data_IF_531368519217
#
_entry.id   IF_531368519217
#
_cell.length_a   1.000
_cell.length_b   1.000
_cell.length_c   1.000
_cell.angle_alpha   90.00
_cell.angle_beta   90.00
_cell.angle_gamma   90.00
#
_symmetry.space_group_name_H-M   'P 1'
#
loop_
_entity.id
_entity.type
_entity.pdbx_description
1 polymer ?
#
# COMPACT_ATOMS: atom_id res chain seq x y z
N UNK A 1 10.37 -17.01 14.03
CA UNK A 1 9.41 -18.03 13.79
C UNK A 1 8.37 -17.12 13.21
N UNK A 2 9.09 -17.71 11.64
CA UNK A 2 7.99 -17.25 10.34
C UNK A 2 5.89 -17.88 11.06
N UNK A 3 5.06 -16.93 10.92
CA UNK A 3 4.11 -17.17 10.04
C UNK A 3 3.65 -17.46 8.96
N UNK A 4 3.13 -18.86 8.84
CA UNK A 4 3.07 -19.77 7.90
C UNK A 4 1.67 -19.33 7.74
N UNK A 5 1.35 -19.07 6.73
CA UNK A 5 0.09 -18.59 5.95
C UNK A 5 -0.83 -19.29 5.36
N UNK A 6 -0.06 -20.58 5.07
CA UNK A 6 -0.59 -21.90 3.77
C UNK A 6 -1.71 -22.18 4.45
N UNK A 7 -2.12 -22.59 5.77
CA UNK A 7 -3.35 -23.19 6.17
C UNK A 7 -4.92 -22.34 5.90
N UNK A 8 -4.78 -21.11 6.03
CA UNK A 8 -5.69 -19.66 5.16
C UNK A 8 -5.68 -19.27 3.93
N UNK A 9 -4.89 -19.70 3.24
CA UNK A 9 -4.84 -18.88 1.77
C UNK A 9 -5.74 -18.77 1.11
N UNK A 10 -6.19 -20.27 0.65
CA UNK A 10 -7.11 -20.18 -0.35
C UNK A 10 -8.45 -19.36 0.51
N UNK A 11 -8.74 -19.57 2.10
CA UNK A 11 -9.43 -18.49 2.68
C UNK A 11 -9.32 -17.00 2.71
N UNK A 12 -8.01 -16.42 2.62
CA UNK A 12 -8.04 -15.00 2.01
C UNK A 12 -7.99 -14.74 0.66
N UNK A 13 -8.13 -15.50 -0.40
CA UNK A 13 -8.10 -15.87 -1.57
C UNK A 13 -9.43 -15.37 -2.13
N UNK A 14 -10.01 -16.59 -1.74
CA UNK A 14 -11.63 -16.41 -1.90
C UNK A 14 -12.72 -14.55 -1.18
N UNK A 15 -11.80 -14.48 0.51
CA UNK A 15 -12.04 -13.33 0.40
C UNK A 15 -11.60 -12.22 -0.40
N UNK A 16 -10.39 -11.80 -0.95
CA UNK A 16 -10.20 -10.99 -2.06
C UNK A 16 -11.47 -11.12 -2.98
N UNK A 17 -11.82 -12.17 -3.42
CA UNK A 17 -12.58 -11.65 -4.41
C UNK A 17 -13.87 -11.52 -4.47
N UNK A 18 -14.71 -11.67 -3.14
CA UNK A 18 -15.69 -11.19 -2.38
C UNK A 18 -15.74 -9.16 -2.02
N UNK A 19 -14.02 -8.98 -1.99
CA UNK A 19 -14.16 -8.06 -1.80
C UNK A 19 -13.68 -6.87 -3.44
N UNK A 20 -13.49 -7.66 -4.35
CA UNK A 20 -13.56 -7.38 -5.51
C UNK A 20 -14.57 -6.33 -6.16
N UNK A 21 -14.45 -5.37 -6.86
CA UNK A 21 -15.94 -4.64 -7.57
C UNK A 21 -15.25 -4.50 -8.99
N UNK A 22 -15.87 -5.33 -9.97
CA UNK A 22 -15.52 -5.35 -11.15
C UNK A 22 -16.37 -4.04 -12.02
N UNK A 23 -16.86 -3.54 -11.07
CA UNK A 23 -17.63 -1.87 -12.18
C UNK A 23 -16.72 -0.68 -12.24
N UNK A 24 -15.98 -0.78 -10.90
CA UNK A 24 -14.85 0.44 -10.63
C UNK A 24 -13.23 -0.32 -10.57
N UNK A 25 -13.41 -1.64 -10.40
CA UNK A 25 -11.72 -2.20 -10.76
C UNK A 25 -10.94 -1.99 -9.85
N UNK A 26 -11.75 -2.52 -8.37
CA UNK A 26 -11.09 -1.90 -6.96
C UNK A 26 -11.35 -2.91 -5.61
N UNK A 27 -10.68 -2.95 -4.79
CA UNK A 27 -11.37 -3.63 -4.08
C UNK A 27 -11.99 -2.90 -2.59
N UNK A 28 -13.23 -2.78 -2.00
CA UNK A 28 -13.26 -2.52 -0.88
C UNK A 28 -12.76 -3.20 0.64
N UNK A 29 -12.99 -2.28 1.78
CA UNK A 29 -12.69 -2.61 3.15
C UNK A 29 -13.53 -3.70 3.25
N UNK A 30 -14.64 -3.66 2.82
CA UNK A 30 -15.46 -4.95 3.86
C UNK A 30 -17.34 -4.72 3.09
N UNK A 31 -17.37 -5.77 3.17
CA UNK A 31 -19.31 -6.27 2.32
C UNK A 31 -20.10 -4.72 2.56
N UNK A 32 -20.19 -4.25 1.58
CA UNK A 32 -21.57 -3.38 1.43
C UNK A 32 -20.66 -1.50 1.95
N UNK A 33 -19.35 -1.62 1.96
CA UNK A 33 -18.49 -0.27 1.94
C UNK A 33 -17.99 -0.25 0.86
N UNK A 34 -17.71 1.36 0.93
CA UNK A 34 -16.83 2.02 -0.34
C UNK A 34 -15.38 1.65 -0.69
N UNK A 35 -15.41 1.77 -1.55
CA UNK A 35 -13.21 1.52 -1.98
C UNK A 35 -12.76 2.56 -0.88
N UNK A 36 -11.37 2.00 -0.64
CA UNK A 36 -10.49 2.65 0.54
C UNK A 36 -9.29 2.35 -0.05
N UNK A 37 -8.61 3.35 -0.54
CA UNK A 37 -6.81 3.42 -0.53
C UNK A 37 -6.33 2.10 -0.27
N UNK A 38 -6.23 2.98 1.22
CA UNK A 38 -5.34 1.95 2.42
C UNK A 38 -5.93 0.56 1.99
N UNK A 39 -7.20 0.40 2.03
CA UNK A 39 -7.77 -1.29 2.28
C UNK A 39 -7.69 -1.62 0.90
N UNK A 40 -7.74 -1.23 -0.01
CA UNK A 40 -7.19 -2.09 -1.17
C UNK A 40 -5.62 -2.47 -1.44
N UNK A 41 -4.97 -1.20 -0.97
CA UNK A 41 -3.50 -1.67 -1.04
C UNK A 41 -3.37 -2.70 -0.01
N UNK A 42 -3.99 -3.01 1.38
CA UNK A 42 -3.59 -4.07 2.13
C UNK A 42 -4.01 -5.57 1.39
N UNK A 43 -5.14 -5.43 1.10
CA UNK A 43 -5.42 -6.97 0.06
C UNK A 43 -4.19 -7.03 -1.16
N UNK A 44 -3.18 -6.46 -2.05
CA UNK A 44 -2.26 -6.67 -2.06
C UNK A 44 -1.05 -7.51 -1.30
N UNK A 45 -0.93 -6.62 -0.22
CA UNK A 45 0.07 -7.24 0.60
C UNK A 45 0.03 -8.42 0.85
N UNK A 46 -1.45 -8.89 1.43
CA UNK A 46 -2.31 -10.42 1.63
C UNK A 46 -2.09 -11.18 0.40
N UNK A 47 -2.56 -11.31 -0.16
CA UNK A 47 -2.30 -11.83 -2.08
C UNK A 47 -1.01 -12.07 -2.22
N UNK A 48 0.19 -10.87 -2.28
CA UNK A 48 1.31 -11.19 -2.14
C UNK A 48 2.20 -11.72 -1.27
N UNK A 49 1.84 -12.00 -0.06
CA UNK A 49 2.24 -12.82 1.08
C UNK A 49 2.56 -13.98 1.20
N UNK A 50 0.87 -14.72 0.03
CA UNK A 50 0.53 -15.95 -0.18
C UNK A 50 0.76 -16.22 -1.09
N UNK A 51 1.56 -15.83 -2.10
CA UNK A 51 1.56 -16.28 -3.70
C UNK A 51 0.49 -16.24 -4.33
N UNK A 52 -0.50 -15.51 -4.14
CA UNK A 52 -2.00 -15.35 -4.09
C UNK A 52 -2.13 -14.37 -5.53
N UNK A 53 -1.31 -13.30 -5.85
CA UNK A 53 -2.05 -12.56 -7.08
C UNK A 53 -2.55 -13.67 -8.53
N UNK A 54 -1.66 -14.76 -8.77
CA UNK A 54 -2.33 -15.08 -9.83
C UNK A 54 -3.47 -16.18 -9.89
N UNK A 55 -3.82 -16.23 -8.28
CA UNK A 55 -4.93 -17.37 -7.73
C UNK A 55 -6.47 -16.39 -8.35
N UNK A 56 -6.66 -15.43 -8.25
CA UNK A 56 -7.60 -14.30 -8.19
C UNK A 56 -8.14 -13.87 -9.49
N UNK A 57 -8.94 -14.23 -9.68
CA UNK A 57 -9.66 -13.85 -10.83
C UNK A 57 -9.81 -12.11 -10.67
N UNK A 58 -9.19 -11.51 -11.12
CA UNK A 58 -9.33 -9.95 -11.19
C UNK A 58 -8.65 -9.24 -12.16
N UNK A 59 -9.23 -7.96 -12.36
CA UNK A 59 -8.28 -7.38 -13.79
C UNK A 59 -7.12 -6.22 -12.83
N UNK A 60 -5.39 -6.85 -12.99
CA UNK A 60 -4.96 -6.12 -12.71
C UNK A 60 -4.27 -5.19 -13.00
N UNK A 61 -5.17 -4.36 -14.28
CA UNK A 61 -5.01 -3.32 -15.36
C UNK A 61 -5.37 -2.29 -14.55
N UNK A 62 -6.91 -2.80 -14.10
CA UNK A 62 -7.88 -1.21 -13.71
C UNK A 62 -7.41 -1.43 -12.59
N UNK A 63 -7.21 -2.49 -11.14
CA UNK A 63 -6.67 -1.88 -10.06
C UNK A 63 -5.46 -1.40 -10.57
N UNK A 64 -4.39 -1.30 -11.15
CA UNK A 64 -3.39 -0.56 -11.17
C UNK A 64 -4.05 1.05 -11.49
N UNK A 65 -4.63 1.03 -12.09
CA UNK A 65 -5.19 2.33 -13.02
C UNK A 65 -6.32 3.30 -12.17
N UNK A 66 -6.61 2.42 -10.89
CA UNK A 66 -7.16 3.06 -9.85
C UNK A 66 -6.70 3.79 -9.09
N UNK A 67 -5.34 2.96 -8.62
CA UNK A 67 -4.29 2.91 -7.48
C UNK A 67 -3.81 4.63 -8.32
N UNK A 68 -3.81 4.54 -9.24
CA UNK A 68 -2.55 5.97 -10.07
C UNK A 68 -3.51 6.44 -10.01
N UNK A 69 -5.00 6.93 -10.42
CA UNK A 69 -5.87 7.98 -10.29
C UNK A 69 -6.21 8.42 -8.56
N UNK A 70 -5.74 7.30 -7.99
CA UNK A 70 -5.50 8.56 -6.52
C UNK A 70 -4.42 8.89 -6.19
N UNK A 71 -3.55 9.32 -7.33
CA UNK A 71 -2.47 10.43 -7.22
C UNK A 71 -2.81 11.29 -7.44
N UNK A 72 -2.04 12.45 -6.42
CA UNK A 72 -3.01 13.96 -6.39
C UNK A 72 -2.13 14.98 -7.83
N UNK A 73 -3.10 15.00 -8.53
CA UNK A 73 -2.15 15.81 -10.35
C UNK A 73 -1.41 17.05 -9.25
N UNK A 74 -1.63 17.98 -8.53
CA UNK A 74 -0.83 18.82 -8.26
C UNK A 74 0.05 18.76 -7.84
N UNK A 75 1.13 17.47 -6.68
CA UNK A 75 2.32 17.58 -5.76
C UNK A 75 2.31 16.18 -5.71
N UNK A 76 1.74 15.15 -6.92
CA UNK A 76 2.15 14.01 -7.04
C UNK A 76 1.97 13.25 -5.92
N UNK A 77 1.17 13.56 -4.45
CA UNK A 77 1.06 12.97 -3.19
C UNK A 77 0.14 11.77 -3.35
N UNK A 78 0.09 10.80 -2.34
CA UNK A 78 -1.47 10.43 -1.88
C UNK A 78 -1.20 10.51 -0.36
N UNK A 79 -2.36 10.58 -0.46
CA UNK A 79 -3.34 11.08 0.95
C UNK A 79 -3.62 9.67 1.64
N UNK A 80 -3.54 9.44 3.13
CA UNK A 80 -3.87 8.48 3.92
C UNK A 80 -4.41 9.35 4.70
N UNK A 81 -5.91 9.17 5.88
CA UNK A 81 -6.70 10.61 6.85
C UNK A 81 -5.90 10.29 8.03
N UNK A 82 -5.64 11.26 8.46
CA UNK A 82 -5.37 11.49 9.75
C UNK A 82 -5.46 10.55 10.93
N UNK A 83 -4.65 10.23 11.71
CA UNK A 83 -4.34 9.31 13.08
C UNK A 83 -5.96 10.01 13.98
N UNK A 84 -6.34 8.96 14.93
CA UNK A 84 -7.46 9.85 15.78
C UNK A 84 -6.78 10.51 16.48
N UNK A 85 -7.38 12.13 16.54
CA UNK A 85 -6.79 13.32 17.38
C UNK A 85 -5.83 13.92 16.85
N UNK A 86 -5.51 13.83 15.27
CA UNK A 86 -4.79 14.47 14.12
C UNK A 86 -5.22 15.23 13.38
N UNK A 87 -5.02 16.40 12.67
CA UNK A 87 -5.84 17.28 11.29
C UNK A 87 -4.47 16.61 10.40
N UNK A 88 -3.18 16.46 10.27
CA UNK A 88 -2.56 15.54 9.58
C UNK A 88 -2.42 14.47 8.07
N UNK A 89 -2.61 15.15 7.23
CA UNK A 89 -2.78 13.48 6.66
C UNK A 89 -1.50 13.04 6.41
N UNK A 90 -1.50 11.71 6.58
CA UNK A 90 -0.55 11.12 6.24
C UNK A 90 0.26 10.92 5.12
N UNK A 91 0.65 11.56 4.27
CA UNK A 91 0.81 11.84 2.64
C UNK A 91 2.50 10.78 2.62
N UNK A 92 3.46 10.41 3.68
CA UNK A 92 4.44 9.68 3.21
C UNK A 92 4.18 7.84 3.22
N UNK A 93 3.58 7.94 4.08
CA UNK A 93 2.89 6.70 4.29
C UNK A 93 1.99 5.82 3.23
N UNK A 94 1.24 7.02 2.96
CA UNK A 94 0.18 6.60 1.65
C UNK A 94 1.10 6.26 0.62
N UNK A 95 1.99 7.25 0.43
CA UNK A 95 2.93 7.16 -0.77
C UNK A 95 3.50 6.09 -1.14
N UNK A 96 4.02 5.55 0.22
CA UNK A 96 5.37 4.62 0.18
C UNK A 96 4.66 3.30 -0.14
N UNK A 97 2.81 2.90 0.63
CA UNK A 97 2.73 1.80 0.42
C UNK A 97 1.95 1.91 -0.96
N UNK A 98 1.43 2.76 -2.05
CA UNK A 98 1.39 2.98 -3.39
C UNK A 98 2.29 2.42 -4.11
N UNK A 99 3.35 2.97 -3.78
CA UNK A 99 4.51 2.53 -4.99
C UNK A 99 4.94 1.36 -4.83
N UNK A 100 4.59 0.89 -2.93
CA UNK A 100 4.92 -0.96 -3.02
C UNK A 100 3.52 -1.29 -3.98
N UNK A 101 3.35 -1.01 -3.63
CA UNK A 101 2.06 -2.13 -4.52
C UNK A 101 2.04 -2.04 -5.40
N UNK A 102 1.89 -0.75 -6.48
CA UNK A 102 2.35 -0.58 -7.44
C UNK A 102 3.64 -1.27 -8.16
N UNK A 103 4.42 -1.97 -7.15
CA UNK A 103 6.03 -2.53 -7.68
C UNK A 103 5.19 -4.50 -7.68
N UNK A 104 4.41 -4.86 -6.67
CA UNK A 104 3.76 -5.69 -6.43
C UNK A 104 3.42 -6.32 -7.71
N UNK A 105 2.53 -5.32 -8.10
CA UNK A 105 1.57 -5.74 -9.31
C UNK A 105 2.13 -5.42 -10.73
N UNK A 106 3.95 -5.23 -10.71
CA UNK A 106 4.20 -5.27 -12.01
C UNK A 106 4.33 -3.85 -12.33
N UNK A 107 4.34 -2.58 -11.60
CA UNK A 107 3.88 -1.56 -12.43
C UNK A 107 4.50 -0.23 -11.44
N UNK A 108 4.62 1.15 -12.04
CA UNK A 108 5.08 2.00 -11.16
C UNK A 108 4.07 3.19 -10.80
N UNK A 109 4.29 4.59 -10.62
CA UNK A 109 3.71 5.84 -10.09
C UNK A 109 3.18 6.05 -11.56
N UNK A 110 2.33 6.95 -11.18
CA UNK A 110 1.92 7.89 -12.83
C UNK A 110 2.64 8.75 -12.85
N UNK A 111 3.24 9.64 -11.45
CA UNK A 111 4.03 10.76 -11.38
C UNK A 111 5.05 10.57 -10.54
N UNK A 112 6.41 10.71 -11.20
CA UNK A 112 7.54 10.79 -9.84
C UNK A 112 7.93 12.15 -9.63
N UNK A 113 7.96 12.53 -8.51
CA UNK A 113 8.32 13.92 -8.28
C UNK A 113 9.77 13.80 -7.50
N UNK A 114 10.77 14.96 -8.09
CA UNK A 114 11.90 14.79 -7.44
C UNK A 114 12.01 14.74 -5.42
N UNK A 115 11.04 15.45 -5.11
CA UNK A 115 10.91 15.93 -3.37
C UNK A 115 10.52 14.27 -2.96
N UNK A 116 9.69 13.56 -3.39
CA UNK A 116 9.74 12.32 -3.53
C UNK A 116 10.67 11.43 -3.43
N UNK A 117 11.95 11.31 -3.57
CA UNK A 117 12.94 10.25 -3.57
C UNK A 117 13.24 9.84 -2.22
N UNK A 118 12.53 10.68 -1.18
CA UNK A 118 12.97 10.75 -0.03
C UNK A 118 12.12 9.33 0.52
N UNK A 119 10.64 9.31 -0.18
CA UNK A 119 9.59 7.87 0.26
C UNK A 119 10.16 6.74 -0.37
N UNK A 120 11.26 6.94 -1.40
CA UNK A 120 11.36 5.87 -2.18
C UNK A 120 12.53 5.03 -2.05
N UNK A 121 13.61 5.29 -1.35
CA UNK A 121 14.74 5.23 -1.32
C UNK A 121 15.06 4.52 0.55
N UNK A 122 16.03 3.74 0.72
CA UNK A 122 16.17 3.50 2.10
C UNK A 122 16.98 4.85 2.82
N UNK A 123 18.02 5.47 1.94
CA UNK A 123 18.19 6.98 2.64
C UNK A 123 17.32 7.52 2.84
N UNK A 124 16.48 8.11 1.82
CA UNK A 124 15.42 8.58 2.21
C UNK A 124 14.58 8.54 3.24
N UNK A 125 14.20 7.19 3.47
CA UNK A 125 13.01 6.67 4.16
C UNK A 125 14.01 7.11 5.64
N UNK A 126 15.00 7.13 5.64
CA UNK A 126 15.76 7.29 7.01
C UNK A 126 15.65 8.69 7.26
N UNK A 127 16.03 9.72 6.05
CA UNK A 127 15.28 11.31 5.99
C UNK A 127 14.02 11.57 6.73
N UNK A 128 13.69 11.17 6.16
CA UNK A 128 11.81 11.18 6.78
C UNK A 128 11.42 10.57 7.95
N UNK A 129 11.94 9.39 8.36
CA UNK A 129 11.91 9.21 9.43
C UNK A 129 12.83 10.16 10.50
N UNK A 130 13.67 10.93 10.03
CA UNK A 130 14.51 12.23 10.82
C UNK A 130 13.58 13.04 11.04
N UNK A 131 13.28 13.79 9.50
CA UNK A 131 12.21 14.79 9.51
C UNK A 131 10.85 14.72 10.76
N UNK A 132 10.15 13.22 10.64
CA UNK A 132 8.64 13.22 11.21
C UNK A 132 8.84 12.84 12.94
N UNK A 133 10.36 12.16 13.25
CA UNK A 133 10.78 12.45 14.57
C UNK A 133 10.76 13.92 14.86
N UNK A 134 10.93 14.40 14.33
CA UNK A 134 11.19 16.17 14.48
C UNK A 134 9.49 16.51 15.22
N UNK A 135 9.18 16.31 14.28
CA UNK A 135 7.44 16.57 15.00
C UNK A 135 6.65 15.70 15.95
N UNK A 136 6.93 14.99 16.44
CA UNK A 136 6.83 14.28 17.91
C UNK A 136 5.47 13.43 17.52
N UNK A 137 5.46 12.93 16.20
CA UNK A 137 4.08 11.97 15.60
C UNK A 137 4.94 10.49 16.09
N UNK A 138 3.68 9.49 16.59
CA UNK A 138 3.93 8.28 17.00
C UNK A 138 4.95 7.37 16.07
N UNK A 139 6.15 7.02 16.14
CA UNK A 139 7.07 6.36 15.30
C UNK A 139 6.45 4.89 14.87
N UNK A 140 5.47 4.23 15.71
CA UNK A 140 4.87 3.03 15.88
C UNK A 140 4.51 2.82 14.54
N UNK A 141 3.90 3.37 13.64
CA UNK A 141 3.20 3.27 12.41
C UNK A 141 3.64 2.15 11.31
N UNK A 142 5.49 3.15 11.18
CA UNK A 142 6.24 2.55 10.02
C UNK A 142 7.34 1.36 11.11
N UNK A 143 6.76 1.34 12.13
CA UNK A 143 8.10 0.44 12.60
C UNK A 143 6.95 -0.81 12.39
N UNK A 144 5.96 -0.90 12.83
CA UNK A 144 4.98 -1.91 12.49
C UNK A 144 5.09 -2.27 10.83
N UNK A 145 6.01 -1.76 9.71
CA UNK A 145 5.96 -2.47 8.26
C UNK A 145 7.31 -3.04 8.14
N UNK A 146 8.33 -2.83 9.73
CA UNK A 146 9.35 -3.12 9.37
C UNK A 146 9.95 -4.88 9.31
N UNK A 147 8.74 -5.57 9.09
CA UNK A 147 8.85 -7.02 9.28
C UNK A 147 8.58 -7.19 7.57
N UNK A 148 8.01 -6.36 6.91
CA UNK A 148 7.26 -6.38 5.46
C UNK A 148 8.62 -5.78 5.16
N UNK A 149 9.69 -4.92 5.20
CA UNK A 149 10.55 -4.01 4.99
C UNK A 149 11.79 -5.08 4.64
N UNK A 150 12.30 -6.63 5.76
CA UNK A 150 13.12 -7.07 5.85
C UNK A 150 12.83 -8.38 4.98
N UNK A 151 11.56 -8.47 4.64
CA UNK A 151 11.16 -10.05 3.51
C UNK A 151 11.36 -9.57 2.20
N UNK A 152 11.85 -8.66 2.36
CA UNK A 152 12.01 -8.36 -0.08
C UNK A 152 13.11 -8.41 -0.05
N UNK A 153 13.32 -9.24 -1.22
CA UNK A 153 14.73 -9.17 -1.87
C UNK A 153 14.73 -8.13 -2.28
N UNK A 154 16.02 -7.18 -2.11
CA UNK A 154 16.29 -5.68 -2.45
C UNK A 154 16.04 -6.27 -4.35
N UNK A 155 15.20 -4.80 -4.91
CA UNK A 155 14.93 -4.27 -6.34
C UNK A 155 16.97 -3.98 -5.92
N UNK A 156 18.12 -4.99 -7.72
CA UNK A 156 19.00 -4.33 -8.11
C UNK A 156 19.04 -3.08 -7.78
#
# INVERSE_FOLDING_TARGET
>A
MSLQLDPIRDTLIARAETLWLEETGVFRNGDGTDPYLPSSLFIAYILYSIDGLDAVSIDRSRWTDWIRAQQSEKDGSYCFPPPLGSNIPRKGIALWNAKRVLGILGSGLAHFTEYQREASDVAGLHDWFRAWASLGDSHQEVLALAPMLASHPDDP
#
